data_IF_486501796166
#
_entry.id   IF_486501796166
#
_cell.length_a   1.000
_cell.length_b   1.000
_cell.length_c   1.000
_cell.angle_alpha   90.00
_cell.angle_beta   90.00
_cell.angle_gamma   90.00
#
_symmetry.space_group_name_H-M   'P 1'
#
loop_
_entity.id
_entity.type
_entity.pdbx_description
1 polymer ?
#
# COMPACT_ATOMS: atom_id res chain seq x y z
N UNK A 1 1.08 28.06 -27.95
CA UNK A 1 0.93 27.29 -26.55
C UNK A 1 1.39 25.78 -27.68
N UNK A 2 2.45 24.92 -27.05
CA UNK A 2 2.53 23.85 -27.61
C UNK A 2 1.59 22.78 -27.42
N UNK A 3 1.28 22.08 -28.22
CA UNK A 3 0.01 20.85 -27.24
C UNK A 3 0.93 19.76 -27.47
N UNK A 4 0.29 19.64 -25.91
CA UNK A 4 1.28 18.34 -25.17
C UNK A 4 0.39 17.21 -25.48
N UNK A 5 1.79 16.44 -26.34
CA UNK A 5 1.69 14.75 -26.71
C UNK A 5 0.43 14.17 -25.87
N UNK A 6 -0.35 13.58 -26.92
CA UNK A 6 -0.96 12.48 -26.39
C UNK A 6 -0.73 11.23 -25.65
N UNK A 7 0.47 10.78 -26.22
CA UNK A 7 1.30 9.82 -25.03
C UNK A 7 1.69 10.38 -24.35
N UNK A 8 1.86 11.44 -23.99
CA UNK A 8 1.83 12.11 -22.39
C UNK A 8 0.73 11.96 -21.89
N UNK A 9 -0.11 12.61 -21.76
CA UNK A 9 -1.59 12.54 -21.39
C UNK A 9 -2.18 10.93 -20.97
N UNK A 10 -2.11 10.37 -22.08
CA UNK A 10 -1.99 8.92 -21.89
C UNK A 10 -0.84 8.19 -20.36
N UNK A 11 0.17 8.81 -20.92
CA UNK A 11 0.76 7.82 -20.08
C UNK A 11 0.87 8.20 -18.47
N UNK A 12 0.36 9.94 -18.56
CA UNK A 12 0.23 10.28 -17.14
C UNK A 12 -1.51 9.36 -16.64
N UNK A 13 -2.62 9.74 -17.35
CA UNK A 13 -3.80 9.05 -16.63
C UNK A 13 -3.53 7.56 -16.42
N UNK A 14 -2.60 7.15 -17.49
CA UNK A 14 -2.64 5.47 -17.09
C UNK A 14 -1.69 5.35 -15.73
N UNK A 15 -1.08 6.65 -14.86
CA UNK A 15 -0.84 6.15 -13.54
C UNK A 15 -2.00 6.54 -12.58
N UNK A 16 -2.78 7.22 -12.93
CA UNK A 16 -4.14 7.85 -11.69
C UNK A 16 -5.00 6.34 -11.46
N UNK A 17 -5.02 6.56 -10.35
CA UNK A 17 -6.37 5.92 -10.03
C UNK A 17 -7.69 5.86 -10.69
N UNK A 18 -8.14 4.94 -10.59
CA UNK A 18 -9.99 4.70 -11.17
C UNK A 18 -10.70 6.11 -11.16
N UNK A 19 -10.77 7.04 -9.52
CA UNK A 19 -11.02 8.31 -9.36
C UNK A 19 -10.51 9.00 -9.80
N UNK A 20 -9.32 9.16 -9.76
CA UNK A 20 -8.84 10.24 -10.05
C UNK A 20 -9.00 10.45 -11.32
N UNK A 21 -8.64 9.22 -12.39
CA UNK A 21 -8.93 9.33 -13.98
C UNK A 21 -10.92 9.97 -13.98
N UNK A 22 -11.64 8.73 -13.38
CA UNK A 22 -13.24 9.84 -13.38
C UNK A 22 -13.12 11.16 -13.07
N UNK A 23 -12.46 11.93 -11.80
CA UNK A 23 -12.51 13.10 -11.94
C UNK A 23 -12.04 14.06 -12.57
N UNK A 24 -10.71 13.49 -13.97
CA UNK A 24 -9.99 14.30 -14.96
C UNK A 24 -11.58 14.42 -15.85
N UNK A 25 -12.66 13.23 -16.00
CA UNK A 25 -13.47 13.01 -17.17
C UNK A 25 -14.13 14.84 -16.92
N UNK A 26 -13.83 15.32 -15.46
CA UNK A 26 -14.93 16.27 -15.41
C UNK A 26 -14.14 17.39 -15.46
N UNK A 27 -12.76 17.39 -15.73
CA UNK A 27 -11.88 18.99 -15.71
C UNK A 27 -12.19 19.54 -17.22
N UNK A 28 -11.90 21.08 -17.04
CA UNK A 28 -11.86 21.98 -18.45
C UNK A 28 -11.72 21.80 -19.10
N UNK A 29 -10.28 21.15 -19.08
CA UNK A 29 -9.34 20.97 -20.30
C UNK A 29 -10.10 19.50 -21.55
N UNK A 30 -10.09 20.25 -22.65
CA UNK A 30 -10.57 19.54 -23.27
C UNK A 30 -9.73 17.53 -23.42
N UNK A 31 -8.21 18.18 -23.35
CA UNK A 31 -7.19 17.13 -23.91
C UNK A 31 -7.28 16.22 -22.68
N UNK A 32 -7.18 16.91 -21.62
CA UNK A 32 -7.30 15.63 -20.31
C UNK A 32 -8.73 15.20 -20.31
N UNK A 33 -9.74 15.61 -20.44
CA UNK A 33 -10.84 15.02 -20.72
C UNK A 33 -10.77 13.70 -21.29
N UNK A 34 -10.68 13.65 -23.05
CA UNK A 34 -9.81 12.91 -23.87
C UNK A 34 -9.06 11.82 -23.70
N UNK A 35 -8.12 11.83 -22.46
CA UNK A 35 -6.95 11.16 -22.22
C UNK A 35 -8.04 10.35 -21.41
N UNK A 36 -8.31 10.82 -20.43
CA UNK A 36 -9.16 10.57 -19.14
C UNK A 36 -10.80 9.15 -19.91
N UNK A 37 -11.59 9.86 -20.80
CA UNK A 37 -12.16 8.86 -21.44
C UNK A 37 -11.79 7.68 -21.82
N UNK A 38 -10.03 7.97 -22.63
CA UNK A 38 -9.72 6.92 -23.27
C UNK A 38 -9.33 5.94 -22.18
N UNK A 39 -8.83 6.28 -21.43
CA UNK A 39 -8.10 5.81 -20.26
C UNK A 39 -8.92 4.78 -19.68
N UNK A 40 -10.23 5.38 -19.50
CA UNK A 40 -11.47 4.53 -18.44
C UNK A 40 -12.17 3.11 -19.73
N UNK A 41 -11.88 3.55 -21.21
CA UNK A 41 -12.18 2.38 -21.80
C UNK A 41 -11.16 1.76 -21.97
N UNK A 42 -9.72 1.76 -22.19
CA UNK A 42 -8.96 1.00 -22.48
C UNK A 42 -7.79 0.37 -21.16
N UNK A 43 -8.44 0.95 -19.95
CA UNK A 43 -7.76 0.15 -18.69
C UNK A 43 -8.17 -0.85 -18.45
N UNK A 44 -7.57 -2.30 -17.91
CA UNK A 44 -7.84 -3.13 -17.39
C UNK A 44 -7.40 -3.50 -16.00
N UNK A 45 -8.56 -4.00 -14.91
CA UNK A 45 -8.02 -3.90 -13.53
C UNK A 45 -7.85 -5.45 -13.80
N UNK A 46 -6.42 -6.08 -13.29
CA UNK A 46 -5.78 -7.15 -13.33
C UNK A 46 -5.50 -7.51 -12.20
N UNK A 47 -6.20 -8.79 -11.79
CA UNK A 47 -6.24 -9.11 -9.98
C UNK A 47 -4.99 -10.20 -10.00
N UNK A 48 -4.10 -10.56 -9.72
CA UNK A 48 -3.13 -12.03 -9.05
C UNK A 48 -3.35 -12.06 -7.77
N UNK A 49 -3.12 -13.54 -7.66
CA UNK A 49 -3.17 -13.90 -6.13
C UNK A 49 -2.26 -15.13 -6.54
N UNK A 50 -1.11 -14.97 -5.11
CA UNK A 50 -0.16 -16.23 -4.71
C UNK A 50 -0.53 -16.92 -3.86
N UNK A 51 -0.39 -18.14 -3.83
CA UNK A 51 -0.75 -18.68 -2.60
C UNK A 51 0.96 -19.84 -2.50
N UNK A 52 1.04 -19.40 -0.96
CA UNK A 52 1.99 -19.65 -0.41
C UNK A 52 1.87 -21.28 0.23
N UNK A 53 2.75 -22.19 0.50
CA UNK A 53 2.50 -23.38 1.13
C UNK A 53 3.05 -23.15 2.36
N UNK A 54 2.17 -23.51 3.66
CA UNK A 54 2.67 -23.37 4.96
C UNK A 54 4.07 -24.18 5.06
N UNK A 55 4.43 -24.89 4.85
CA UNK A 55 5.35 -26.57 5.50
C UNK A 55 6.25 -27.11 4.18
N UNK A 56 6.39 -26.90 2.65
CA UNK A 56 6.65 -27.28 1.56
C UNK A 56 7.83 -26.60 1.69
N UNK A 57 9.31 -27.48 1.82
CA UNK A 57 10.33 -27.51 1.33
C UNK A 57 10.82 -28.51 0.10
N UNK A 58 11.29 -28.30 -1.11
CA UNK A 58 10.63 -26.45 -1.84
C UNK A 58 9.61 -26.13 -1.29
N UNK A 59 9.43 -24.61 -1.49
CA UNK A 59 8.27 -23.93 -1.25
C UNK A 59 7.69 -24.37 -3.08
N UNK A 60 6.46 -24.51 -3.53
CA UNK A 60 5.67 -24.71 -4.53
C UNK A 60 4.60 -23.71 -4.63
N UNK A 61 5.20 -22.48 -4.82
CA UNK A 61 4.16 -21.64 -5.33
C UNK A 61 3.09 -21.82 -6.56
N UNK A 62 1.78 -21.63 -6.27
CA UNK A 62 0.77 -21.23 -7.21
C UNK A 62 0.29 -19.90 -7.42
N UNK A 63 0.16 -19.60 -8.84
CA UNK A 63 -0.76 -18.14 -8.89
C UNK A 63 -1.61 -18.11 -9.66
N UNK A 64 -2.07 -17.48 -10.04
CA UNK A 64 -3.64 -17.23 -11.01
C UNK A 64 -3.57 -15.71 -11.14
N UNK A 65 -4.07 -15.45 -12.05
CA UNK A 65 -4.04 -14.03 -12.90
C UNK A 65 -5.44 -14.13 -13.73
N UNK A 66 -6.15 -12.73 -13.12
CA UNK A 66 -7.77 -13.03 -14.15
C UNK A 66 -7.64 -11.44 -14.12
N UNK A 67 -8.93 -11.01 -15.04
CA UNK A 67 -9.08 -9.98 -15.20
C UNK A 67 -10.19 -9.43 -14.04
N UNK A 68 -10.96 -8.41 -13.64
CA UNK A 68 -12.00 -7.85 -12.90
C UNK A 68 -12.83 -7.42 -14.26
N UNK A 69 -13.82 -8.35 -15.06
CA UNK A 69 -14.95 -7.66 -15.71
C UNK A 69 -15.83 -7.13 -14.63
N UNK A 70 -16.97 -6.13 -15.38
CA UNK A 70 -17.58 -5.22 -14.20
C UNK A 70 -18.91 -6.05 -14.06
N UNK A 71 -19.28 -6.89 -15.40
CA UNK A 71 -20.52 -7.46 -15.71
C UNK A 71 -20.71 -8.56 -15.61
N UNK A 72 -19.57 -9.76 -15.87
CA UNK A 72 -19.63 -11.12 -16.34
C UNK A 72 -19.15 -11.98 -14.69
N UNK A 73 -20.29 -13.03 -14.12
CA UNK A 73 -19.60 -13.85 -12.96
C UNK A 73 -18.26 -14.68 -13.15
N UNK A 74 -17.96 -14.31 -14.53
CA UNK A 74 -16.77 -15.63 -15.20
C UNK A 74 -15.45 -14.90 -14.96
N UNK A 75 -14.69 -15.25 -14.26
CA UNK A 75 -13.24 -14.96 -13.92
C UNK A 75 -12.70 -15.05 -15.25
N UNK A 76 -11.88 -14.46 -16.25
CA UNK A 76 -11.32 -14.89 -17.70
C UNK A 76 -9.72 -14.91 -17.06
N UNK A 77 -9.28 -16.28 -16.76
CA UNK A 77 -8.07 -17.25 -16.19
C UNK A 77 -7.07 -15.93 -17.72
N UNK A 78 -6.38 -15.51 -17.36
CA UNK A 78 -5.14 -14.73 -18.55
C UNK A 78 -3.15 -15.14 -17.89
N UNK A 79 -3.06 -15.83 -19.02
CA UNK A 79 -1.67 -16.25 -18.85
C UNK A 79 -0.37 -15.27 -17.86
N UNK A 80 0.49 -15.54 -17.84
CA UNK A 80 1.27 -14.27 -17.59
C UNK A 80 1.98 -13.95 -19.19
N UNK A 81 1.82 -13.95 -20.09
CA UNK A 81 1.59 -13.59 -21.62
C UNK A 81 0.63 -12.54 -21.46
N UNK A 82 -0.44 -12.72 -21.56
CA UNK A 82 -1.60 -11.73 -21.25
C UNK A 82 -1.01 -10.35 -20.76
N UNK A 83 -0.89 -10.75 -19.39
CA UNK A 83 -0.16 -9.28 -18.91
C UNK A 83 0.45 -8.90 -19.47
N UNK A 84 1.32 -9.38 -19.93
CA UNK A 84 2.78 -8.43 -20.69
C UNK A 84 1.90 -8.13 -21.68
N UNK A 85 1.21 -8.34 -22.16
CA UNK A 85 0.30 -7.32 -23.83
C UNK A 85 -0.24 -6.81 -23.26
N UNK A 86 -0.79 -6.60 -22.05
CA UNK A 86 -1.97 -5.80 -21.48
C UNK A 86 -1.27 -4.28 -20.96
N UNK A 87 -0.82 -3.09 -22.29
CA UNK A 87 -0.06 -1.68 -21.95
C UNK A 87 -0.77 -0.76 -20.40
N UNK A 88 -2.11 -1.18 -20.42
CA UNK A 88 -2.49 -0.54 -19.22
C UNK A 88 -3.02 -1.23 -18.13
N UNK A 89 -2.46 -1.99 -17.54
CA UNK A 89 -3.09 -2.64 -16.52
C UNK A 89 -2.86 -2.12 -15.38
N UNK A 90 -3.83 -2.63 -14.18
CA UNK A 90 -4.14 -1.86 -12.93
C UNK A 90 -3.73 -3.19 -12.31
N UNK A 91 -2.71 -3.12 -11.51
CA UNK A 91 -2.59 -4.55 -10.42
C UNK A 91 -2.84 -4.70 -9.04
N UNK A 92 -3.87 -5.72 -9.19
CA UNK A 92 -4.01 -5.85 -7.16
C UNK A 92 -3.01 -7.32 -7.11
N UNK A 93 -2.35 -7.26 -6.00
CA UNK A 93 -1.82 -8.50 -5.79
C UNK A 93 -1.87 -9.06 -4.22
N UNK A 94 -2.40 -10.27 -4.35
CA UNK A 94 -3.05 -10.80 -2.82
C UNK A 94 -2.30 -11.72 -2.57
N UNK A 95 -1.17 -12.00 -1.68
CA UNK A 95 0.21 -13.39 -1.46
C UNK A 95 -1.20 -13.75 -0.34
N UNK A 96 -1.33 -15.18 -0.11
CA UNK A 96 -1.66 -15.81 1.54
C UNK A 96 -1.61 -17.29 1.75
N UNK A 97 -1.19 -17.60 2.64
CA UNK A 97 -0.97 -18.67 3.10
C UNK A 97 -2.02 -19.85 2.34
N UNK A 98 -2.12 -21.00 1.94
CA UNK A 98 -2.65 -22.36 1.50
C UNK A 98 -2.07 -23.30 2.02
N UNK A 99 -3.06 -24.55 2.84
CA UNK A 99 -2.87 -25.93 2.42
C UNK A 99 -2.60 -26.21 0.89
N UNK A 100 -1.73 -26.54 0.12
CA UNK A 100 -1.47 -26.72 -0.95
C UNK A 100 -1.80 -28.44 -1.35
N UNK A 101 -2.57 -29.26 -1.81
CA UNK A 101 -3.14 -30.86 -1.79
C UNK A 101 -1.49 -30.88 -2.65
N UNK A 102 -0.78 -31.97 -2.36
CA UNK A 102 -0.18 -32.70 -3.02
C UNK A 102 0.17 -33.01 -4.80
N UNK A 103 -1.07 -32.87 -4.93
CA UNK A 103 -1.71 -33.47 -6.45
C UNK A 103 -1.76 -32.07 -7.37
N UNK A 104 -1.66 -30.39 -6.95
CA UNK A 104 -1.38 -29.19 -7.06
C UNK A 104 -0.54 -28.78 -8.06
N UNK A 105 -0.71 -28.96 -9.60
CA UNK A 105 0.44 -28.62 -10.30
C UNK A 105 0.85 -27.24 -9.92
N UNK A 106 2.62 -27.06 -9.28
CA UNK A 106 3.61 -26.10 -9.29
C UNK A 106 4.14 -24.63 -10.01
N UNK A 107 4.13 -24.18 -10.23
CA UNK A 107 4.64 -22.51 -10.84
C UNK A 107 5.77 -22.33 -10.00
N UNK A 108 6.78 -23.09 -9.64
CA UNK A 108 8.14 -22.46 -9.04
C UNK A 108 8.84 -21.74 -9.62
N UNK A 109 8.78 -21.58 -11.01
CA UNK A 109 10.23 -20.86 -12.26
C UNK A 109 9.02 -19.32 -12.49
N UNK A 110 7.95 -19.80 -12.59
CA UNK A 110 6.87 -18.93 -12.71
C UNK A 110 6.90 -17.12 -11.87
N UNK A 111 7.01 -17.61 -10.83
CA UNK A 111 6.81 -16.36 -9.58
C UNK A 111 7.65 -15.41 -9.73
N UNK A 112 8.93 -15.63 -10.19
CA UNK A 112 10.11 -14.73 -10.26
C UNK A 112 9.66 -13.71 -11.35
N UNK A 113 8.92 -14.41 -12.88
CA UNK A 113 9.03 -13.74 -13.95
C UNK A 113 7.70 -12.92 -13.82
N UNK A 114 6.32 -13.57 -12.35
CA UNK A 114 5.02 -12.44 -12.09
C UNK A 114 5.93 -11.63 -11.38
N UNK A 115 6.36 -11.45 -10.79
CA UNK A 115 6.79 -10.34 -10.00
C UNK A 115 7.47 -9.48 -10.61
N UNK A 116 8.16 -9.48 -11.58
CA UNK A 116 9.21 -8.74 -12.30
C UNK A 116 7.90 -8.29 -13.35
N UNK A 117 7.16 -8.88 -13.72
CA UNK A 117 6.22 -8.56 -14.93
C UNK A 117 4.84 -7.37 -14.27
N UNK A 118 4.53 -8.30 -12.87
CA UNK A 118 3.73 -6.86 -12.47
C UNK A 118 4.49 -5.60 -12.06
N UNK A 119 5.66 -5.73 -11.46
CA UNK A 119 6.62 -4.23 -11.26
C UNK A 119 6.44 -3.50 -11.98
N UNK A 120 6.72 -4.12 -13.46
CA UNK A 120 6.39 -3.57 -14.58
C UNK A 120 5.30 -2.82 -15.17
N UNK A 121 4.12 -2.88 -14.16
CA UNK A 121 3.12 -2.20 -14.25
C UNK A 121 2.66 -1.14 -13.28
N UNK A 122 1.69 -0.53 -13.68
CA UNK A 122 0.76 0.26 -12.36
C UNK A 122 0.35 -0.98 -11.21
N UNK A 123 0.86 -1.07 -10.06
CA UNK A 123 0.18 -2.09 -8.91
C UNK A 123 -0.75 -0.78 -7.99
N UNK A 124 -2.09 -1.21 -7.76
CA UNK A 124 -2.53 -0.23 -7.31
C UNK A 124 -2.44 -1.21 -5.77
N UNK A 125 -2.29 -2.21 -5.70
CA UNK A 125 -2.78 -2.85 -4.05
C UNK A 125 -1.60 -3.77 -4.04
N UNK A 126 -1.28 -4.30 -2.87
CA UNK A 126 -0.82 -5.35 -1.99
C UNK A 126 -1.26 -5.86 -1.16
N UNK A 127 -1.56 -6.76 -0.82
CA UNK A 127 -2.62 -7.66 -0.02
C UNK A 127 -1.76 -8.70 0.44
N UNK A 128 -1.08 -8.92 2.00
CA UNK A 128 -0.54 -10.27 2.52
C UNK A 128 -1.13 -10.42 3.27
N UNK A 129 -1.61 -11.92 3.74
CA UNK A 129 -1.94 -12.69 5.01
C UNK A 129 -1.35 -13.99 5.19
N UNK A 130 -1.24 -13.86 6.11
CA UNK A 130 -0.80 -15.27 7.11
C UNK A 130 0.29 -15.89 6.09
N UNK A 131 1.25 -15.65 5.68
CA UNK A 131 2.36 -15.93 5.43
C UNK A 131 3.86 -16.27 6.40
N UNK A 132 4.32 -17.17 6.35
CA UNK A 132 5.34 -17.55 6.94
C UNK A 132 6.19 -18.09 6.11
N UNK A 133 7.53 -17.42 7.31
CA UNK A 133 9.00 -17.49 6.32
C UNK A 133 9.33 -17.87 5.11
N UNK A 134 8.90 -16.84 4.72
CA UNK A 134 8.94 -16.20 3.41
C UNK A 134 10.59 -15.47 2.27
N UNK A 135 11.56 -16.05 1.93
CA UNK A 135 12.51 -15.16 2.53
C UNK A 135 12.82 -14.27 1.01
N UNK A 136 11.89 -14.91 -0.59
CA UNK A 136 12.65 -14.72 -1.68
C UNK A 136 11.72 -13.88 -2.78
N UNK A 137 10.35 -13.50 -1.81
CA UNK A 137 9.69 -12.61 -3.04
C UNK A 137 10.27 -11.16 -3.52
N UNK A 138 10.45 -10.69 -2.26
CA UNK A 138 10.70 -8.94 -2.36
C UNK A 138 11.52 -8.38 -2.83
N UNK A 139 12.74 -9.89 -3.43
CA UNK A 139 13.95 -9.71 -4.23
C UNK A 139 13.64 -9.35 -5.66
N UNK A 140 12.41 -9.59 -6.23
CA UNK A 140 12.21 -9.55 -7.53
C UNK A 140 11.00 -8.33 -7.53
N UNK A 141 10.42 -8.00 -6.36
CA UNK A 141 9.12 -7.11 -6.54
C UNK A 141 10.09 -5.84 -6.15
N UNK A 142 9.87 -4.32 -7.03
CA UNK A 142 9.85 -3.23 -6.47
C UNK A 142 9.00 -2.79 -7.59
N UNK A 143 7.52 -2.32 -7.11
CA UNK A 143 6.59 -2.16 -8.01
C UNK A 143 7.02 -0.14 -8.25
N UNK A 144 6.96 0.39 -9.80
CA UNK A 144 7.00 1.91 -9.88
C UNK A 144 6.17 2.37 -9.10
N UNK A 145 4.99 2.49 -8.87
CA UNK A 145 3.65 2.52 -8.04
C UNK A 145 3.13 1.41 -7.25
N UNK A 146 2.68 1.96 -6.02
CA UNK A 146 1.54 1.36 -5.57
C UNK A 146 1.05 2.12 -4.18
N UNK A 147 -0.48 1.93 -4.27
CA UNK A 147 -1.03 2.68 -3.62
C UNK A 147 -1.76 2.30 -2.48
N UNK A 148 -1.92 0.77 -2.08
CA UNK A 148 -2.56 0.25 -1.27
C UNK A 148 -1.19 -0.61 -0.73
N UNK A 149 -1.04 -0.70 0.53
CA UNK A 149 -0.55 -1.72 1.46
C UNK A 149 -1.12 -2.37 2.73
N UNK A 150 -1.18 -4.06 2.44
CA UNK A 150 -1.95 -4.62 3.57
C UNK A 150 -1.04 -5.18 4.10
N UNK A 151 -0.46 -5.79 5.35
CA UNK A 151 0.50 -6.86 5.30
C UNK A 151 -0.04 -7.46 6.92
N UNK A 152 -0.84 -8.33 7.06
CA UNK A 152 -1.63 -9.09 8.06
C UNK A 152 -1.00 -10.48 8.48
N UNK A 153 -0.45 -10.68 10.28
CA UNK A 153 -0.15 -12.20 10.33
C UNK A 153 1.10 -13.00 9.57
N UNK A 154 2.02 -12.25 9.45
CA UNK A 154 3.18 -12.82 8.48
C UNK A 154 4.52 -12.51 9.29
N UNK A 155 5.59 -14.01 9.05
CA UNK A 155 6.74 -14.02 9.41
C UNK A 155 7.80 -14.17 8.12
N UNK A 156 8.56 -13.21 8.20
CA UNK A 156 9.77 -13.34 7.48
C UNK A 156 11.19 -13.48 7.81
N UNK A 157 11.54 -14.88 7.65
CA UNK A 157 12.65 -15.22 7.93
C UNK A 157 14.31 -14.07 7.83
N UNK A 158 15.46 -14.35 8.63
CA UNK A 158 16.50 -13.12 8.91
C UNK A 158 16.78 -13.04 8.02
N UNK A 159 16.94 -13.78 6.94
CA UNK A 159 17.34 -13.65 5.15
C UNK A 159 16.92 -12.85 4.63
N UNK A 160 15.34 -12.24 4.69
CA UNK A 160 13.90 -11.79 4.31
C UNK A 160 14.73 -10.40 3.68
N UNK A 161 14.51 -10.24 2.15
CA UNK A 161 14.41 -8.41 1.85
C UNK A 161 13.68 -8.23 2.25
N UNK A 162 12.22 -8.28 3.01
CA UNK A 162 11.01 -7.27 3.64
C UNK A 162 11.36 -6.17 4.07
N UNK A 163 12.63 -6.30 4.94
CA UNK A 163 12.85 -4.64 5.32
C UNK A 163 12.74 -4.23 4.57
N UNK A 164 14.02 -4.22 3.82
CA UNK A 164 14.60 -3.11 2.70
C UNK A 164 13.56 -2.81 1.40
N UNK A 165 12.76 -4.31 1.07
CA UNK A 165 11.53 -3.37 0.58
C UNK A 165 10.67 -2.47 0.65
N UNK A 166 9.99 -2.92 2.15
CA UNK A 166 9.57 -1.72 3.30
C UNK A 166 10.35 -0.71 3.21
N UNK A 167 10.95 -0.28 3.33
CA UNK A 167 11.71 1.32 3.23
C UNK A 167 11.96 1.34 1.63
N UNK A 168 11.78 0.95 0.59
CA UNK A 168 11.67 1.92 -0.81
C UNK A 168 10.63 1.83 -0.89
N UNK A 169 9.56 1.05 -0.78
CA UNK A 169 8.22 1.12 -0.72
C UNK A 169 7.59 2.17 -0.32
N UNK A 170 7.95 2.21 1.46
CA UNK A 170 7.70 3.73 2.10
C UNK A 170 8.56 5.26 1.54
N UNK A 171 9.22 4.91 0.15
CA UNK A 171 9.31 6.26 -0.39
C UNK A 171 8.86 6.56 -1.50
N UNK A 172 8.09 6.06 -1.63
CA UNK A 172 6.95 6.21 -3.04
C UNK A 172 5.95 6.97 -3.16
N UNK A 173 5.82 7.97 -3.43
CA UNK A 173 4.99 9.29 -3.58
C UNK A 173 3.87 8.75 -3.99
N UNK A 174 3.41 7.46 -4.38
CA UNK A 174 2.01 7.01 -4.64
C UNK A 174 1.17 6.37 -3.45
N UNK A 175 1.62 5.98 -2.35
CA UNK A 175 1.42 5.35 -1.03
C UNK A 175 0.40 6.09 -0.47
N UNK A 176 -1.10 5.62 -0.35
CA UNK A 176 -2.44 6.11 0.20
C UNK A 176 -2.89 5.05 1.19
N UNK A 177 -2.64 4.71 1.70
CA UNK A 177 -2.38 3.59 2.66
C UNK A 177 -1.43 2.56 3.03
N UNK A 178 -1.47 2.09 4.20
CA UNK A 178 -0.37 1.28 4.80
C UNK A 178 -1.05 0.49 5.98
N UNK A 179 -1.30 -0.88 6.03
CA UNK A 179 -1.43 -1.86 7.10
C UNK A 179 -0.29 -2.84 7.38
N UNK A 180 0.34 -2.39 8.16
CA UNK A 180 1.01 -3.64 8.87
C UNK A 180 0.92 -4.07 10.45
N UNK A 181 0.16 -5.11 10.26
CA UNK A 181 -0.34 -5.85 11.14
C UNK A 181 0.28 -7.10 11.48
N UNK A 182 0.46 -7.09 13.25
CA UNK A 182 1.06 -9.20 13.24
C UNK A 182 2.09 -9.70 12.92
N UNK A 183 3.26 -8.52 12.19
CA UNK A 183 3.94 -9.39 11.05
C UNK A 183 5.56 -9.32 12.41
N UNK A 184 6.11 -10.22 11.96
CA UNK A 184 7.62 -11.21 12.53
C UNK A 184 8.88 -10.93 11.25
N UNK A 185 9.77 -10.21 11.99
CA UNK A 185 11.13 -10.13 10.81
C UNK A 185 12.17 -11.13 11.85
N UNK A 186 12.34 -12.39 11.51
CA UNK A 186 13.31 -12.81 12.63
C UNK A 186 14.67 -12.46 12.55
N UNK A 187 15.36 -12.71 13.01
CA UNK A 187 16.86 -12.32 13.32
C UNK A 187 17.51 -10.90 13.39
N UNK A 188 16.84 -9.69 13.19
CA UNK A 188 17.40 -8.56 13.91
C UNK A 188 16.29 -7.94 14.02
N UNK A 189 16.42 -6.34 15.04
CA UNK A 189 16.30 -5.51 15.05
C UNK A 189 15.92 -4.58 13.48
N UNK A 190 14.39 -3.89 13.35
CA UNK A 190 14.27 -3.04 11.93
C UNK A 190 13.85 -1.61 12.47
N UNK A 191 14.40 -0.72 11.99
CA UNK A 191 14.09 0.58 12.13
C UNK A 191 13.60 1.24 10.52
N UNK A 192 12.23 1.83 10.60
CA UNK A 192 11.62 2.30 9.32
C UNK A 192 11.31 3.59 9.24
N UNK A 193 11.44 4.24 10.40
CA UNK A 193 11.00 5.48 10.75
C UNK A 193 11.56 6.79 10.35
N UNK A 194 12.29 7.28 9.86
CA UNK A 194 12.81 7.93 8.91
C UNK A 194 12.21 7.72 7.59
N UNK A 195 11.77 6.68 6.98
CA UNK A 195 10.99 6.38 5.41
C UNK A 195 9.36 6.63 5.96
N UNK A 196 9.38 6.38 7.16
CA UNK A 196 8.01 7.03 7.50
C UNK A 196 7.74 7.80 7.56
N UNK A 197 8.76 8.84 8.13
CA UNK A 197 8.60 10.26 8.58
C UNK A 197 8.57 11.03 7.26
N UNK A 198 9.27 10.69 6.00
CA UNK A 198 9.46 11.11 4.87
C UNK A 198 8.22 10.89 4.22
N UNK A 199 7.50 9.82 4.47
CA UNK A 199 5.91 10.13 3.50
C UNK A 199 5.16 10.90 4.48
N UNK A 200 5.31 10.78 5.64
CA UNK A 200 4.08 12.03 6.34
C UNK A 200 4.68 13.30 5.72
N UNK A 201 5.53 13.80 5.31
CA UNK A 201 6.39 15.26 4.66
C UNK A 201 6.20 14.99 3.32
N UNK A 202 5.80 14.03 2.40
CA UNK A 202 5.44 14.29 1.04
C UNK A 202 3.97 15.05 0.91
N UNK A 203 4.22 15.96 -0.25
CA UNK A 203 2.56 16.53 -1.17
C UNK A 203 2.12 15.03 -1.66
N UNK A 204 0.75 15.15 -1.36
CA UNK A 204 0.04 14.19 -1.86
C UNK A 204 -1.52 14.21 -1.77
N UNK A 205 -1.75 12.71 -2.07
CA UNK A 205 -3.42 12.39 -1.64
C UNK A 205 -3.57 12.31 0.05
N UNK A 206 -4.55 11.93 0.63
CA UNK A 206 -4.71 11.14 1.85
C UNK A 206 -3.83 9.99 2.43
N UNK A 207 -2.99 9.92 3.20
CA UNK A 207 -2.11 8.59 3.81
C UNK A 207 -3.11 8.09 5.46
N UNK A 208 -3.83 6.38 5.03
CA UNK A 208 -4.23 5.96 6.12
C UNK A 208 -2.67 5.16 6.46
N UNK A 209 -2.92 4.84 7.62
CA UNK A 209 -1.84 4.17 8.17
C UNK A 209 -2.19 3.29 9.47
N UNK A 210 -2.33 2.06 9.47
CA UNK A 210 -2.67 1.18 11.03
C UNK A 210 -1.33 0.49 10.82
N UNK A 211 -0.99 0.31 11.77
CA UNK A 211 0.43 -0.53 12.79
C UNK A 211 0.41 -1.12 14.05
N UNK A 212 0.12 -2.38 13.92
CA UNK A 212 -0.41 -3.25 15.25
C UNK A 212 0.46 -4.31 15.51
N UNK A 213 1.11 -4.75 16.76
CA UNK A 213 1.78 -6.44 17.16
C UNK A 213 2.55 -6.05 16.17
N UNK A 214 3.17 -5.49 15.30
CA UNK A 214 4.55 -5.79 15.21
C UNK A 214 6.01 -5.67 15.83
N UNK A 215 6.73 -7.41 15.62
CA UNK A 215 7.55 -8.08 16.41
C UNK A 215 8.99 -7.44 15.60
N UNK A 216 9.70 -7.20 16.19
CA UNK A 216 11.42 -6.82 15.56
C UNK A 216 11.50 -5.72 14.66
N UNK A 217 9.74 -4.65 14.83
CA UNK A 217 10.57 -3.47 14.17
C UNK A 217 10.33 -2.57 15.18
N UNK A 218 11.32 -2.23 15.69
CA UNK A 218 10.94 -1.14 17.05
C UNK A 218 10.60 0.25 16.88
N UNK A 219 9.67 0.89 15.57
CA UNK A 219 9.34 1.82 15.20
C UNK A 219 7.61 1.80 14.66
N UNK A 220 7.33 0.52 14.28
CA UNK A 220 5.68 0.38 13.50
C UNK A 220 4.55 -0.23 14.74
N UNK A 221 4.96 0.50 15.60
CA UNK A 221 4.12 0.56 17.03
C UNK A 221 3.24 1.47 17.52
N UNK A 222 2.76 1.72 18.37
CA UNK A 222 2.03 2.47 19.04
C UNK A 222 3.00 3.80 19.54
N UNK A 223 4.12 3.59 19.96
CA UNK A 223 5.25 4.81 19.96
C UNK A 223 5.99 5.56 18.91
N UNK A 224 5.39 5.10 17.84
CA UNK A 224 5.67 6.22 16.69
C UNK A 224 4.50 7.06 16.50
N UNK A 225 3.31 6.70 16.65
CA UNK A 225 2.37 7.63 17.08
C UNK A 225 2.87 9.02 17.52
N UNK A 226 3.09 8.79 18.72
CA UNK A 226 3.36 9.63 19.65
C UNK A 226 4.60 10.49 18.95
N UNK A 227 5.90 9.39 18.37
CA UNK A 227 6.48 10.63 17.70
C UNK A 227 5.91 11.39 16.43
N UNK A 228 5.10 11.03 15.57
CA UNK A 228 4.68 11.48 14.95
C UNK A 228 3.65 13.03 15.00
N UNK A 229 2.95 12.79 16.64
CA UNK A 229 2.51 13.94 17.24
C UNK A 229 3.42 15.23 17.22
N UNK A 230 4.22 14.41 18.37
CA UNK A 230 5.56 15.58 18.57
C UNK A 230 6.39 16.16 17.58
N UNK A 231 6.38 15.19 16.25
CA UNK A 231 7.11 16.15 14.94
C UNK A 231 5.97 17.28 14.59
N UNK A 232 4.70 16.83 14.54
CA UNK A 232 3.50 17.45 13.56
C UNK A 232 3.54 18.93 15.12
N UNK A 233 3.65 18.64 16.00
CA UNK A 233 3.55 20.25 17.09
C UNK A 233 4.98 20.82 16.71
N UNK A 234 5.84 19.96 16.50
CA UNK A 234 7.18 21.27 16.13
C UNK A 234 7.43 21.86 15.33
N UNK A 235 6.73 21.25 14.10
CA UNK A 235 7.07 21.55 12.64
C UNK A 235 6.34 22.76 12.28
N UNK A 236 6.91 23.64 11.33
CA UNK A 236 6.45 24.99 11.29
C UNK A 236 5.37 25.50 10.70
N UNK A 237 5.17 24.62 9.61
CA UNK A 237 3.51 23.97 9.40
C UNK A 237 3.05 22.30 9.42
N UNK A 238 1.80 22.71 9.31
CA UNK A 238 1.29 21.15 9.28
C UNK A 238 1.26 20.17 7.99
N UNK A 239 1.44 19.25 8.12
CA UNK A 239 1.49 18.04 7.30
C UNK A 239 0.79 18.26 5.79
N UNK A 240 1.75 18.63 5.03
CA UNK A 240 1.37 18.97 3.30
C UNK A 240 0.03 17.88 2.79
N UNK A 241 -0.33 17.23 3.33
CA UNK A 241 -1.52 15.79 3.18
C UNK A 241 -2.12 15.80 4.28
N UNK A 242 -3.35 15.45 4.13
CA UNK A 242 -3.90 14.31 5.07
C UNK A 242 -3.95 13.14 5.59
N UNK A 243 -3.50 12.48 6.99
CA UNK A 243 -2.40 11.59 7.32
C UNK A 243 -4.17 11.42 8.59
N UNK A 244 -4.88 9.73 8.02
CA UNK A 244 -5.13 9.26 9.33
C UNK A 244 -4.24 8.02 9.96
N UNK A 245 -4.47 7.71 11.04
CA UNK A 245 -3.50 6.98 11.73
C UNK A 245 -4.93 5.74 12.61
N UNK A 246 -4.85 4.93 11.68
CA UNK A 246 -6.15 3.87 12.49
C UNK A 246 -5.62 3.18 13.76
N UNK A 247 -6.46 2.70 14.81
CA UNK A 247 -5.52 2.27 16.11
C UNK A 247 -6.53 0.59 15.72
N UNK A 248 -5.52 -0.14 16.13
CA UNK A 248 -6.37 -1.53 16.27
C UNK A 248 -7.08 -1.37 18.11
N UNK A 249 -8.07 -2.21 18.06
CA UNK A 249 -9.05 -2.38 19.14
C UNK A 249 -8.22 -2.92 20.38
N UNK A 250 -7.34 -3.27 20.74
CA UNK A 250 -6.36 -3.46 21.86
C UNK A 250 -5.51 -2.64 22.16
N UNK A 251 -5.79 -1.54 21.95
CA UNK A 251 -4.65 -0.26 22.08
C UNK A 251 -5.48 0.71 23.51
N UNK A 252 -6.22 0.19 24.05
CA UNK A 252 -6.67 1.56 25.28
C UNK A 252 -5.74 2.51 25.90
N UNK A 253 -4.74 1.43 26.11
CA UNK A 253 -3.66 1.98 27.27
C UNK A 253 -2.84 3.37 26.46
N UNK A 254 -2.53 3.30 25.24
CA UNK A 254 -1.75 4.04 24.60
C UNK A 254 -2.87 5.43 24.16
N UNK A 255 -4.11 4.98 24.26
CA UNK A 255 -5.21 5.76 23.93
C UNK A 255 -5.00 6.80 24.24
N UNK A 256 -5.43 6.07 25.84
CA UNK A 256 -5.91 6.97 27.40
C UNK A 256 -4.66 7.94 27.54
N UNK A 257 -2.94 7.48 27.39
CA UNK A 257 -2.22 8.08 27.27
C UNK A 257 -1.77 9.51 26.16
N UNK A 258 -2.35 9.18 24.97
CA UNK A 258 -2.52 10.36 24.14
C UNK A 258 -3.38 11.43 23.91
N UNK A 259 -4.79 10.78 24.48
CA UNK A 259 -5.97 11.71 25.22
C UNK A 259 -5.78 12.29 26.32
N UNK A 260 -4.88 12.30 27.19
CA UNK A 260 -4.76 13.04 28.36
C UNK A 260 -3.40 13.62 28.20
N UNK A 261 -2.42 13.30 27.41
CA UNK A 261 -0.99 14.28 27.14
C UNK A 261 -1.17 15.50 26.22
N UNK A 262 -1.53 14.69 24.99
CA UNK A 262 -1.87 15.77 23.92
C UNK A 262 -2.97 16.97 23.72
N UNK A 263 -4.20 15.80 23.87
CA UNK A 263 -5.27 16.75 23.64
C UNK A 263 -6.19 17.08 24.73
N UNK A 264 -5.65 16.79 26.13
CA UNK A 264 -6.25 17.53 27.21
C UNK A 264 -7.89 17.08 27.48
N UNK A 265 -8.33 15.90 27.09
CA UNK A 265 -9.76 15.43 26.82
C UNK A 265 -10.48 16.33 25.99
N UNK A 266 -9.69 16.95 24.67
CA UNK A 266 -10.51 17.80 24.04
C UNK A 266 -10.42 16.41 22.53
N UNK A 267 -11.48 16.31 21.65
CA UNK A 267 -11.64 16.16 20.53
C UNK A 267 -10.51 16.22 18.65
N UNK A 268 -10.22 17.90 19.69
CA UNK A 268 -9.47 18.53 18.48
C UNK A 268 -7.96 19.23 18.88
N UNK A 269 -7.15 18.59 18.19
CA UNK A 269 -5.36 19.91 18.52
C UNK A 269 -5.30 20.36 17.52
N UNK A 270 -5.40 21.76 17.85
CA UNK A 270 -4.64 22.77 16.75
C UNK A 270 -3.35 22.82 16.81
N UNK A 271 -2.68 23.07 15.02
CA UNK A 271 -1.72 23.40 15.26
C UNK A 271 -1.02 24.61 15.32
N UNK A 272 0.07 24.94 15.77
CA UNK A 272 0.68 26.62 16.80
C UNK A 272 0.43 27.47 15.33
N UNK A 273 0.69 26.99 13.99
CA UNK A 273 0.56 27.71 12.93
C UNK A 273 -0.44 28.00 12.14
N UNK A 274 -2.02 27.72 13.49
CA UNK A 274 -3.34 28.32 12.97
C UNK A 274 -3.82 27.55 11.84
N UNK A 275 -2.93 27.13 11.04
CA UNK A 275 -3.64 26.28 9.67
C UNK A 275 -3.51 24.49 10.27
N UNK A 276 -4.25 23.85 9.76
CA UNK A 276 -4.12 22.47 10.09
C UNK A 276 -4.68 22.03 12.00
N UNK A 277 -4.96 20.87 11.63
CA UNK A 277 -5.64 20.16 12.98
C UNK A 277 -5.62 19.06 12.87
N UNK A 278 -5.40 18.42 14.46
CA UNK A 278 -5.43 16.77 14.40
C UNK A 278 -7.22 16.81 15.21
N UNK A 279 -8.05 15.42 14.46
CA UNK A 279 -9.18 15.77 15.18
C UNK A 279 -9.15 13.95 15.92
N UNK A 280 -9.30 13.64 16.46
CA UNK A 280 -10.12 12.34 17.28
C UNK A 280 -11.35 11.93 16.85
N UNK A 281 -10.97 11.08 16.59
CA UNK A 281 -12.69 10.22 16.36
C UNK A 281 -12.65 8.64 17.22
N UNK A 282 -13.44 8.63 18.37
CA UNK A 282 -13.41 7.37 19.12
C UNK A 282 -14.36 6.31 18.41
N UNK A 283 -14.96 6.48 17.55
CA UNK A 283 -16.08 5.30 17.32
C UNK A 283 -15.35 4.66 16.43
N UNK A 284 -14.61 5.54 15.35
CA UNK A 284 -13.52 4.44 14.72
C UNK A 284 -11.66 4.02 14.97
N UNK A 285 -12.04 4.79 16.30
CA UNK A 285 -10.46 4.59 17.29
C UNK A 285 -9.61 5.29 15.77
N UNK A 286 -9.88 6.52 15.52
CA UNK A 286 -8.69 7.07 14.29
C UNK A 286 -8.35 8.18 14.89
N UNK A 287 -7.03 9.06 14.39
CA UNK A 287 -6.70 10.15 14.94
C UNK A 287 -6.49 10.62 13.36
N UNK A 288 -6.98 11.56 12.84
CA UNK A 288 -6.53 12.41 11.69
C UNK A 288 -5.75 13.74 11.84
N UNK A 289 -4.53 14.10 10.90
CA UNK A 289 -4.34 14.79 10.56
C UNK A 289 -4.61 15.74 9.38
N UNK A 290 -5.22 16.75 9.21
CA UNK A 290 -5.70 17.51 8.29
C UNK A 290 -5.19 19.11 8.19
N UNK A 291 -4.61 19.12 6.68
CA UNK A 291 -4.17 20.08 6.75
C UNK A 291 -4.07 21.78 6.72
#
# INVERSE_FOLDING_TARGET
MDAVPMLFIESICALLSKDSIRRLKGCRSAVWQKGAEHMLAVMKGIHITVRVPSRSEPPLYRYNIWESKSVTPFRELRSLNDLRKIRYARVSIGISSRNLAAEESANVDGIKLLFTSASARNVESLCMYGVYRFPSLFLNFFPCSVNTIKIWKCTFGADSTFAQWLRRTLRLHSLQELTAEWITVEGRKEDVEEDLLHQLLMYGKGLNITLAGNYNFTNLNAKSLQNVLDLWMNLEKPFPRAITYGLPHNCDQIFNFLLSNYFKNEEILRHKSGSGMVTWNRIYAEITFTP
#
